data_IF_797617315461
#
_entry.id   IF_797617315461
#
_cell.length_a   1.000
_cell.length_b   1.000
_cell.length_c   1.000
_cell.angle_alpha   90.00
_cell.angle_beta   90.00
_cell.angle_gamma   90.00
#
_symmetry.space_group_name_H-M   'P 1'
#
loop_
_entity.id
_entity.type
_entity.pdbx_description
1 polymer ?
#
# COMPACT_ATOMS: atom_id res chain seq x y z
N UNK A 1 -2.02 -29.20 -28.05
CA UNK A 1 -3.34 -28.65 -27.70
C UNK A 1 -4.85 -28.21 -28.48
N UNK A 2 -5.39 -28.89 -28.26
CA UNK A 2 -6.56 -28.89 -28.96
C UNK A 2 -6.83 -27.32 -28.06
N UNK A 3 -7.62 -26.28 -29.64
CA UNK A 3 -7.72 -24.90 -29.51
C UNK A 3 -9.19 -24.62 -28.34
N UNK A 4 -9.63 -25.50 -28.29
CA UNK A 4 -10.89 -25.51 -26.99
C UNK A 4 -10.35 -25.74 -25.54
N UNK A 5 -9.00 -26.68 -25.40
CA UNK A 5 -8.44 -26.60 -24.16
C UNK A 5 -7.62 -25.11 -24.07
N UNK A 6 -6.87 -24.67 -24.63
CA UNK A 6 -6.97 -23.31 -24.47
C UNK A 6 -7.79 -22.28 -24.06
N UNK A 7 -8.86 -22.43 -24.93
CA UNK A 7 -9.79 -21.03 -24.26
C UNK A 7 -10.43 -21.60 -23.03
N UNK A 8 -10.35 -23.03 -22.38
CA UNK A 8 -11.02 -23.59 -21.29
C UNK A 8 -9.96 -23.04 -20.41
N UNK A 9 -8.63 -23.13 -20.51
CA UNK A 9 -8.15 -22.66 -19.52
C UNK A 9 -7.35 -20.76 -19.32
N UNK A 10 -7.91 -20.23 -20.54
CA UNK A 10 -7.80 -18.69 -20.13
C UNK A 10 -9.21 -17.90 -19.69
N UNK A 11 -10.19 -18.82 -19.73
CA UNK A 11 -11.45 -18.93 -18.99
C UNK A 11 -11.62 -19.12 -17.51
N UNK A 12 -10.35 -20.28 -17.06
CA UNK A 12 -10.21 -20.35 -15.94
C UNK A 12 -9.44 -19.57 -15.32
N UNK A 13 -8.72 -19.26 -16.10
CA UNK A 13 -7.52 -18.17 -15.35
C UNK A 13 -7.91 -16.63 -15.06
N UNK A 14 -8.66 -16.47 -15.48
CA UNK A 14 -9.67 -15.07 -15.52
C UNK A 14 -10.82 -15.37 -14.90
N UNK A 15 -11.06 -16.19 -14.57
CA UNK A 15 -12.04 -16.49 -12.98
C UNK A 15 -11.45 -16.62 -11.94
N UNK A 16 -10.23 -17.22 -11.96
CA UNK A 16 -9.46 -17.20 -10.72
C UNK A 16 -8.78 -15.86 -10.35
N UNK A 17 -8.33 -15.04 -11.43
CA UNK A 17 -8.42 -13.70 -11.32
C UNK A 17 -9.19 -12.86 -10.97
N UNK A 18 -10.57 -13.18 -11.02
CA UNK A 18 -11.89 -12.34 -10.56
C UNK A 18 -12.01 -12.66 -8.99
N UNK A 19 -11.54 -12.47 -8.27
CA UNK A 19 -10.83 -12.42 -6.96
C UNK A 19 -11.58 -11.19 -6.81
N UNK A 20 -12.64 -11.31 -6.18
CA UNK A 20 -13.27 -9.26 -5.82
C UNK A 20 -12.61 -9.01 -4.55
N UNK A 21 -11.64 -8.23 -5.00
CA UNK A 21 -11.04 -7.36 -4.28
C UNK A 21 -11.83 -6.68 -3.53
N UNK A 22 -12.27 -6.84 -1.67
CA UNK A 22 -13.08 -5.72 -0.85
C UNK A 22 -11.84 -4.66 -0.54
N UNK A 23 -11.63 -3.43 -1.15
CA UNK A 23 -10.82 -2.60 -0.63
C UNK A 23 -11.44 -1.52 0.93
N UNK A 24 -10.55 -2.41 1.76
CA UNK A 24 -10.87 -1.74 3.06
C UNK A 24 -10.40 -0.03 3.05
N UNK A 25 -10.92 0.41 3.70
CA UNK A 25 -10.59 2.51 3.61
C UNK A 25 -10.00 2.52 5.70
N UNK A 26 -9.91 1.11 6.18
CA UNK A 26 -9.53 1.35 7.63
C UNK A 26 -8.31 0.57 7.75
N UNK A 27 -7.71 0.72 8.35
CA UNK A 27 -6.54 -0.25 9.12
C UNK A 27 -6.46 -0.40 10.53
N UNK A 28 -6.87 -1.32 11.27
CA UNK A 28 -6.98 -1.56 12.71
C UNK A 28 -5.47 -2.40 13.09
N UNK A 29 -5.67 -2.47 14.67
CA UNK A 29 -4.65 -2.92 15.07
C UNK A 29 -4.09 -4.50 14.51
N UNK A 30 -4.95 -5.28 13.97
CA UNK A 30 -5.11 -6.43 13.54
C UNK A 30 -4.25 -6.24 12.35
N UNK A 31 -3.88 -5.27 11.45
CA UNK A 31 -3.43 -5.17 9.91
C UNK A 31 -2.64 -4.28 10.08
N UNK A 32 -1.99 -4.53 9.04
CA UNK A 32 -0.49 -3.79 8.61
C UNK A 32 -0.89 -3.59 6.93
N UNK A 33 0.03 -2.57 6.60
CA UNK A 33 0.56 -1.97 5.55
C UNK A 33 1.60 -2.39 4.97
N UNK A 34 1.98 -3.22 4.13
CA UNK A 34 3.41 -4.11 3.57
C UNK A 34 3.66 -2.77 2.27
N UNK A 35 4.68 -2.06 2.31
CA UNK A 35 5.35 -1.61 0.38
C UNK A 35 4.77 -2.49 -0.04
N UNK A 36 4.60 -2.10 -1.63
CA UNK A 36 3.95 -0.73 -1.83
C UNK A 36 2.18 -0.49 -1.28
N UNK A 37 1.98 -1.12 -0.19
CA UNK A 37 0.38 -1.43 -0.24
C UNK A 37 -0.26 -0.09 0.31
N UNK A 38 -1.31 0.24 -0.21
CA UNK A 38 -1.93 1.48 -0.03
C UNK A 38 -2.85 1.47 0.60
N UNK A 39 -4.18 2.46 1.30
CA UNK A 39 -5.49 2.38 1.31
C UNK A 39 -5.88 3.63 0.38
N UNK A 40 -7.33 3.52 0.25
CA UNK A 40 -8.04 4.85 -0.11
C UNK A 40 -9.10 4.92 0.72
N UNK A 41 -9.18 6.34 1.14
CA UNK A 41 -10.37 6.99 2.13
C UNK A 41 -11.43 6.80 0.94
N UNK A 42 -12.61 6.32 1.93
CA UNK A 42 -14.17 6.11 1.51
C UNK A 42 -14.51 7.15 0.24
N UNK A 43 -14.22 7.96 0.49
CA UNK A 43 -14.82 9.00 -0.65
C UNK A 43 -13.73 9.17 -1.70
N UNK A 44 -12.74 8.71 -1.90
CA UNK A 44 -11.58 8.50 -3.03
C UNK A 44 -10.85 10.68 -2.71
N UNK A 45 -10.61 10.53 -1.60
CA UNK A 45 -10.35 11.97 -1.64
C UNK A 45 -9.05 12.19 -1.18
N UNK A 46 -8.45 10.90 -0.82
CA UNK A 46 -7.37 10.67 0.14
C UNK A 46 -6.32 9.29 -0.32
N UNK A 47 -5.50 8.64 -0.29
CA UNK A 47 -4.56 7.75 -0.04
C UNK A 47 -3.32 7.98 1.13
N UNK A 48 -3.58 7.19 2.25
CA UNK A 48 -2.50 6.97 2.75
C UNK A 48 -1.53 5.77 2.58
N UNK A 49 -0.49 5.78 2.22
CA UNK A 49 0.58 4.31 1.94
C UNK A 49 2.27 4.74 2.19
N UNK A 50 2.71 3.88 1.46
CA UNK A 50 4.24 3.68 1.12
C UNK A 50 4.42 4.51 -0.49
N UNK A 51 5.54 5.70 -0.16
CA UNK A 51 5.30 6.21 -1.77
C UNK A 51 7.14 6.33 -1.99
N UNK A 52 7.43 7.29 -2.94
CA UNK A 52 8.62 7.45 -3.22
C UNK A 52 8.94 8.79 -3.89
N UNK A 53 9.49 9.74 -3.16
CA UNK A 53 9.42 10.92 -3.74
C UNK A 53 10.26 11.14 -5.29
N UNK A 54 10.22 11.84 -6.22
CA UNK A 54 10.59 11.60 -7.61
C UNK A 54 12.09 11.55 -7.59
N UNK A 55 13.00 10.75 -8.66
CA UNK A 55 14.18 10.52 -8.46
C UNK A 55 14.68 9.70 -7.29
N UNK A 56 13.86 9.23 -6.48
CA UNK A 56 14.58 8.92 -5.24
C UNK A 56 14.16 7.28 -4.40
N UNK A 57 15.06 6.33 -4.61
CA UNK A 57 14.52 5.03 -3.81
C UNK A 57 14.63 5.32 -2.35
N UNK A 58 14.43 6.51 -1.46
CA UNK A 58 13.49 6.36 -0.37
C UNK A 58 12.40 6.05 -0.12
N UNK A 59 11.35 5.02 0.65
CA UNK A 59 10.57 5.33 0.96
C UNK A 59 10.01 5.70 2.23
N UNK A 60 8.81 6.31 2.31
CA UNK A 60 8.03 7.15 2.86
C UNK A 60 6.41 6.60 3.31
N UNK A 61 6.51 6.78 4.45
CA UNK A 61 4.72 6.81 4.79
C UNK A 61 4.16 7.67 4.79
N UNK A 62 2.87 8.02 4.20
CA UNK A 62 2.61 9.21 4.09
C UNK A 62 0.97 9.46 3.41
N UNK A 63 0.31 10.80 3.31
CA UNK A 63 -0.92 11.09 3.26
C UNK A 63 -0.96 11.69 1.52
N UNK A 64 -1.78 11.10 0.45
CA UNK A 64 -1.73 12.25 -0.48
C UNK A 64 -3.13 12.42 -1.34
N UNK A 65 -3.27 13.04 -1.91
CA UNK A 65 -5.30 13.03 -2.70
C UNK A 65 -4.93 12.20 -3.81
N UNK A 66 -5.91 11.29 -3.98
CA UNK A 66 -5.93 10.50 -4.96
C UNK A 66 -6.31 10.76 -6.15
N UNK A 67 -6.95 12.16 -6.25
CA UNK A 67 -6.73 12.83 -7.86
C UNK A 67 -5.46 12.58 -8.77
N UNK A 68 -5.55 12.14 -10.10
CA UNK A 68 -4.73 12.21 -10.90
C UNK A 68 -3.65 13.27 -11.26
N UNK A 69 -4.58 14.37 -11.34
CA UNK A 69 -3.95 15.40 -11.54
C UNK A 69 -3.04 16.71 -10.36
N UNK A 70 -3.60 15.84 -8.86
CA UNK A 70 -2.90 16.41 -8.10
C UNK A 70 -1.94 15.39 -7.41
N UNK A 71 -0.54 15.22 -7.00
CA UNK A 71 -0.16 14.25 -6.38
C UNK A 71 0.61 14.99 -5.01
N UNK A 72 0.12 15.65 -4.62
CA UNK A 72 0.56 16.56 -3.15
C UNK A 72 0.45 15.33 -2.36
N UNK A 73 1.77 15.64 -1.84
CA UNK A 73 1.81 14.80 -0.08
C UNK A 73 1.17 15.67 0.85
N UNK A 74 0.70 15.57 1.33
CA UNK A 74 -0.10 16.59 2.51
C UNK A 74 0.49 15.97 3.87
N UNK A 75 1.41 14.98 4.16
CA UNK A 75 1.53 13.94 5.12
C UNK A 75 2.47 13.25 5.27
N UNK A 76 3.78 13.41 6.01
CA UNK A 76 4.77 12.35 5.79
C UNK A 76 4.81 11.87 7.19
N UNK A 77 5.35 10.62 7.96
CA UNK A 77 5.39 9.90 8.73
C UNK A 77 6.86 10.17 9.00
N UNK A 78 7.96 9.42 8.43
CA UNK A 78 9.53 8.88 8.89
C UNK A 78 9.83 10.21 8.09
N UNK A 79 9.73 11.31 7.90
CA UNK A 79 10.63 12.40 7.00
C UNK A 79 11.69 12.57 6.86
N UNK A 80 12.07 12.30 8.46
CA UNK A 80 13.55 12.41 8.74
C UNK A 80 14.42 11.15 8.79
N UNK A 81 13.64 10.23 8.89
CA UNK A 81 13.82 8.98 8.39
C UNK A 81 13.81 7.63 7.60
N UNK A 82 13.70 7.90 6.39
CA UNK A 82 13.03 7.45 5.51
C UNK A 82 13.86 5.57 5.44
N UNK A 83 13.41 4.95 4.65
CA UNK A 83 13.12 3.53 4.12
C UNK A 83 14.25 3.61 2.95
N UNK A 84 15.67 3.01 3.11
CA UNK A 84 16.38 3.17 1.91
C UNK A 84 15.25 1.73 0.14
N UNK A 85 14.49 1.42 1.23
CA UNK A 85 14.07 -0.20 0.32
C UNK A 85 12.95 -0.19 0.79
N UNK A 86 12.21 -1.12 -0.58
CA UNK A 86 10.89 -1.19 -0.08
C UNK A 86 10.65 -2.46 0.77
N UNK A 87 10.74 -2.57 1.84
CA UNK A 87 10.77 -3.27 2.84
C UNK A 87 9.83 -3.16 4.47
N UNK A 88 9.11 -1.95 4.14
CA UNK A 88 8.70 -1.49 5.30
C UNK A 88 7.64 -1.80 5.83
N UNK A 89 6.84 -1.89 6.94
CA UNK A 89 5.70 -1.89 7.43
C UNK A 89 4.90 -0.71 8.00
N UNK A 90 3.89 -0.23 7.88
CA UNK A 90 2.97 0.52 8.41
C UNK A 90 2.06 0.05 9.58
N UNK A 91 2.22 0.05 10.45
CA UNK A 91 0.80 -0.79 11.34
C UNK A 91 0.31 0.85 12.69
N UNK A 92 -0.76 0.28 13.01
CA UNK A 92 -1.46 0.17 14.27
C UNK A 92 -1.57 0.00 15.41
N UNK A 93 -0.71 -0.05 16.27
CA UNK A 93 -0.59 -0.76 17.64
C UNK A 93 -1.60 -1.06 18.80
N UNK A 94 -2.04 -1.87 19.41
CA UNK A 94 -2.96 -2.30 20.07
C UNK A 94 -3.61 -0.97 20.85
N UNK A 95 -2.10 -0.05 21.41
CA UNK A 95 -2.45 1.36 22.19
C UNK A 95 -3.14 2.44 21.41
N UNK A 96 -3.41 2.23 20.36
CA UNK A 96 -3.57 2.90 19.48
C UNK A 96 -2.29 4.04 18.64
N UNK A 97 -1.36 3.93 19.02
CA UNK A 97 -0.25 4.72 18.07
C UNK A 97 0.77 3.65 16.91
N UNK A 98 0.83 4.53 15.57
CA UNK A 98 1.33 4.24 14.74
C UNK A 98 2.58 3.65 14.68
N UNK A 99 3.26 3.05 13.95
CA UNK A 99 4.22 2.73 13.86
C UNK A 99 5.23 2.63 12.09
N UNK A 100 6.29 2.92 12.05
CA UNK A 100 6.59 2.72 10.72
C UNK A 100 7.94 1.87 11.17
N UNK A 101 7.85 0.49 10.42
CA UNK A 101 9.18 -0.10 10.72
C UNK A 101 9.93 -0.77 9.24
N UNK A 102 11.01 -0.83 9.42
CA UNK A 102 11.83 -1.40 8.39
C UNK A 102 12.26 -2.80 8.51
N UNK A 103 12.68 -3.22 7.11
CA UNK A 103 12.95 -4.83 6.91
C UNK A 103 13.82 -5.38 8.17
N UNK A 104 14.59 -4.74 8.97
CA UNK A 104 15.04 -5.40 10.26
C UNK A 104 14.07 -4.99 11.28
N UNK A 105 13.09 -4.60 11.23
CA UNK A 105 12.10 -4.19 12.55
C UNK A 105 12.51 -3.22 13.25
N UNK A 106 13.47 -1.91 12.70
CA UNK A 106 13.46 -0.95 13.70
C UNK A 106 12.22 0.12 13.35
N UNK A 107 12.60 0.50 14.95
CA UNK A 107 11.02 1.64 14.36
C UNK A 107 11.58 3.21 13.98
N UNK A 108 11.08 3.24 12.85
CA UNK A 108 11.38 4.78 12.18
C UNK A 108 10.34 5.87 12.46
N UNK A 109 9.52 5.73 12.84
CA UNK A 109 8.87 6.48 13.39
C UNK A 109 7.29 5.66 14.24
#
# INVERSE_FOLDING_TARGET
LPLTAVCALILLLSYLSLKASSATDTVTATQFLKDPETIISKNNALTPGFFSPPNSTHRYVGIWYSKPSVKDVVWIANRNSPLNYSSGIFRVLKEGNLQVLNGKNQILW
#
